data_IF_844335675207
#
_entry.id   IF_844335675207
#
_cell.length_a   1.000
_cell.length_b   1.000
_cell.length_c   1.000
_cell.angle_alpha   90.00
_cell.angle_beta   90.00
_cell.angle_gamma   90.00
#
_symmetry.space_group_name_H-M   'P 1'
#
loop_
_entity.id
_entity.type
_entity.pdbx_description
1 polymer ?
#
# COMPACT_ATOMS: atom_id res chain seq x y z
N UNK A 1 15.24 8.38 13.65
CA UNK A 1 15.27 7.12 14.39
C UNK A 1 15.87 6.27 13.43
N UNK A 2 15.53 5.78 12.07
CA UNK A 2 16.31 4.94 11.71
C UNK A 2 17.83 5.21 11.32
N UNK A 3 17.67 6.48 10.88
CA UNK A 3 19.43 6.99 11.04
C UNK A 3 20.21 6.94 11.48
N UNK A 4 19.98 7.38 12.80
CA UNK A 4 20.15 7.18 14.68
C UNK A 4 21.03 5.38 14.69
N UNK A 5 20.35 4.64 14.29
CA UNK A 5 20.46 3.13 14.60
C UNK A 5 21.56 2.98 13.63
N UNK A 6 21.55 3.72 12.84
CA UNK A 6 22.72 2.96 11.75
C UNK A 6 22.07 2.41 10.16
N UNK A 7 20.98 2.46 10.08
CA UNK A 7 20.17 2.26 9.05
C UNK A 7 20.45 2.89 7.71
N UNK A 8 21.14 2.59 6.68
CA UNK A 8 21.59 3.02 5.45
C UNK A 8 20.43 3.45 4.69
N UNK A 9 19.25 2.89 4.75
CA UNK A 9 18.24 3.53 3.81
C UNK A 9 17.23 3.63 4.41
N UNK A 10 16.52 5.16 4.75
CA UNK A 10 14.74 5.08 4.98
C UNK A 10 14.10 4.55 4.45
N UNK A 11 12.88 4.07 5.84
CA UNK A 11 11.46 3.46 5.13
C UNK A 11 10.55 4.32 5.76
N UNK A 12 9.49 4.50 4.64
CA UNK A 12 8.27 4.86 5.63
C UNK A 12 7.56 4.28 6.40
N UNK A 13 7.88 3.23 7.01
CA UNK A 13 7.18 1.92 7.67
C UNK A 13 6.07 1.96 7.33
N UNK A 14 5.33 2.19 6.45
CA UNK A 14 4.02 2.22 6.21
C UNK A 14 2.83 2.39 6.39
N UNK A 15 3.26 3.47 7.17
CA UNK A 15 1.96 4.02 8.38
C UNK A 15 0.89 4.77 7.90
N UNK A 16 1.09 5.24 6.57
CA UNK A 16 -0.61 5.04 6.06
C UNK A 16 -1.46 4.35 5.63
N UNK A 17 -0.93 3.30 6.01
CA UNK A 17 -2.04 1.70 5.20
C UNK A 17 -2.16 0.82 6.38
N UNK A 18 -3.75 0.85 6.59
CA UNK A 18 -4.12 -0.60 7.29
C UNK A 18 -3.53 -1.80 7.15
N UNK A 19 -2.99 -1.97 5.68
CA UNK A 19 -2.99 -3.19 5.03
C UNK A 19 -1.63 -2.89 4.07
N UNK A 20 -1.00 -4.35 3.71
CA UNK A 20 -0.18 -3.94 2.50
C UNK A 20 -0.80 -3.51 1.31
N UNK A 21 -1.73 -4.13 0.47
CA UNK A 21 -2.65 -3.57 -0.17
C UNK A 21 -3.38 -2.81 -0.44
N UNK A 22 -3.69 -2.40 1.06
CA UNK A 22 -4.59 -0.39 0.78
C UNK A 22 -4.49 -0.03 0.06
N UNK A 23 -5.25 0.65 -0.29
CA UNK A 23 -5.52 2.01 -1.71
C UNK A 23 -4.98 1.07 -3.10
N UNK A 24 -4.05 -0.20 -3.22
CA UNK A 24 -3.67 -0.65 -4.33
C UNK A 24 -4.89 -0.80 -5.32
N UNK A 25 -5.76 -1.26 -5.28
CA UNK A 25 -6.94 -1.54 -5.90
C UNK A 25 -7.46 -0.87 -6.27
N UNK A 26 -7.55 0.49 -5.83
CA UNK A 26 -8.37 1.96 -6.58
C UNK A 26 -7.91 2.13 -7.30
N UNK A 27 -6.42 2.29 -7.21
CA UNK A 27 -5.38 2.66 -8.20
C UNK A 27 -5.66 1.54 -9.36
N UNK A 28 -6.08 0.43 -9.89
CA UNK A 28 -6.21 -0.25 -10.65
C UNK A 28 -8.14 -0.62 -11.63
N UNK A 29 -7.66 -1.18 -13.27
CA UNK A 29 -8.36 -0.35 -13.77
C UNK A 29 -8.97 -2.37 -13.20
N UNK A 30 -10.89 -2.56 -13.31
CA UNK A 30 -11.52 -3.43 -12.92
C UNK A 30 -11.06 -4.32 -11.83
N UNK A 31 -11.05 -3.75 -10.79
CA UNK A 31 -11.39 -4.58 -9.17
C UNK A 31 -12.52 -4.06 -8.64
N UNK A 32 -12.92 -5.19 -8.80
CA UNK A 32 -14.35 -4.98 -8.30
C UNK A 32 -14.95 -5.74 -6.17
N UNK A 33 -15.79 -5.21 -6.14
CA UNK A 33 -16.02 -5.81 -4.60
C UNK A 33 -16.99 -6.79 -4.84
N UNK A 34 -16.25 -7.98 -4.65
CA UNK A 34 -17.58 -9.11 -4.42
C UNK A 34 -18.39 -8.68 -3.48
N UNK A 35 -20.01 -9.09 -4.13
CA UNK A 35 -21.27 -8.84 -2.86
C UNK A 35 -21.17 -9.55 -1.34
N UNK A 36 -20.43 -11.06 -1.60
CA UNK A 36 -20.35 -12.14 -0.84
C UNK A 36 -18.53 -11.98 -0.19
N UNK A 37 -18.22 -11.01 0.99
CA UNK A 37 -17.02 -11.40 0.96
C UNK A 37 -16.91 -12.95 1.95
N UNK A 38 -16.01 -13.05 1.62
CA UNK A 38 -15.11 -14.05 1.94
C UNK A 38 -14.44 -14.16 3.41
N UNK A 39 -15.38 -14.28 4.06
CA UNK A 39 -14.63 -14.22 5.90
C UNK A 39 -13.34 -14.73 5.96
N UNK A 40 -12.35 -14.10 7.02
CA UNK A 40 -11.12 -14.72 6.84
C UNK A 40 -11.73 -15.95 8.09
N UNK A 41 -10.89 -17.31 7.89
CA UNK A 41 -11.06 -17.94 8.94
C UNK A 41 -10.85 -17.78 10.53
N UNK A 42 -10.47 -16.03 10.75
CA UNK A 42 -10.05 -15.21 11.90
C UNK A 42 -11.44 -15.05 11.98
N UNK A 43 -11.88 -14.61 13.45
CA UNK A 43 -13.09 -14.13 14.19
C UNK A 43 -13.02 -12.53 13.77
N UNK A 44 -12.61 -12.30 12.42
CA UNK A 44 -12.40 -10.81 13.00
C UNK A 44 -13.95 -10.34 11.79
N UNK A 45 -14.36 -9.26 12.20
CA UNK A 45 -15.84 -9.02 11.87
C UNK A 45 -16.10 -7.95 10.63
N UNK A 46 -14.31 -7.36 10.54
CA UNK A 46 -14.42 -6.42 9.54
C UNK A 46 -12.72 -6.61 8.92
N UNK A 47 -12.54 -7.49 8.59
CA UNK A 47 -11.80 -7.76 7.83
C UNK A 47 -11.51 -6.92 6.62
N UNK A 48 -10.53 -7.28 6.07
CA UNK A 48 -10.23 -6.15 4.83
C UNK A 48 -11.23 -7.02 3.43
N UNK A 49 -12.12 -5.95 2.57
CA UNK A 49 -12.76 -6.33 1.84
C UNK A 49 -11.86 -7.29 0.69
N UNK A 50 -12.17 -8.52 0.34
CA UNK A 50 -11.29 -9.22 -0.61
C UNK A 50 -11.76 -8.52 -2.07
N UNK A 51 -10.83 -8.50 -2.88
CA UNK A 51 -11.52 -7.83 -4.02
C UNK A 51 -11.69 -8.57 -5.68
N UNK A 52 -11.53 -8.59 -6.26
CA UNK A 52 -12.08 -9.53 -7.85
C UNK A 52 -11.16 -8.72 -8.68
N UNK A 53 -10.69 -9.59 -9.62
CA UNK A 53 -9.96 -8.91 -11.01
C UNK A 53 -11.52 -9.67 -12.35
N UNK A 54 -12.07 -8.73 -12.63
CA UNK A 54 -13.10 -8.39 -13.81
C UNK A 54 -11.70 -8.83 -15.15
N UNK A 55 -10.77 -8.71 -15.16
CA UNK A 55 -9.96 -9.15 -16.43
C UNK A 55 -8.64 -8.44 -16.31
N UNK A 56 -7.95 -8.27 -17.71
CA UNK A 56 -6.37 -8.01 -17.60
C UNK A 56 -6.26 -6.64 -16.78
N UNK A 57 -5.37 -6.37 -15.60
CA UNK A 57 -5.15 -5.29 -15.13
C UNK A 57 -4.39 -4.54 -15.54
N UNK A 58 -4.37 -3.22 -15.49
CA UNK A 58 -3.99 -1.98 -16.02
C UNK A 58 -4.04 -1.00 -14.93
N UNK A 59 -2.87 -0.78 -14.71
CA UNK A 59 -2.40 0.66 -13.79
C UNK A 59 -3.08 1.73 -14.14
N UNK A 60 -3.73 2.70 -13.54
CA UNK A 60 -4.52 3.83 -14.05
C UNK A 60 -4.01 4.95 -12.89
N UNK A 61 -3.26 4.74 -11.97
CA UNK A 61 -2.55 6.24 -11.32
C UNK A 61 -1.24 5.08 -10.48
N UNK A 62 0.00 6.29 -10.15
CA UNK A 62 0.97 5.98 -9.83
C UNK A 62 0.92 5.14 -8.58
N UNK A 63 1.29 4.38 -7.92
CA UNK A 63 0.88 3.55 -7.01
C UNK A 63 1.13 4.37 -5.85
N UNK A 64 2.50 4.70 -5.34
CA UNK A 64 2.93 5.46 -4.33
C UNK A 64 3.98 6.34 -4.71
N UNK A 65 3.76 7.03 -5.86
CA UNK A 65 4.28 8.32 -6.30
C UNK A 65 4.68 9.42 -5.23
N UNK A 66 3.53 9.94 -4.79
CA UNK A 66 3.34 11.31 -4.03
C UNK A 66 3.96 10.78 -2.30
N UNK A 67 3.93 9.34 -1.93
CA UNK A 67 3.92 8.74 -0.38
C UNK A 67 5.60 8.85 -0.60
N UNK A 68 6.23 8.44 -1.52
CA UNK A 68 7.82 8.49 -1.40
C UNK A 68 8.61 9.71 -2.22
N UNK A 69 7.33 10.70 -2.86
CA UNK A 69 8.10 11.80 -2.64
C UNK A 69 8.04 12.50 -1.53
N UNK A 70 6.87 12.91 -1.05
CA UNK A 70 7.02 13.03 0.82
C UNK A 70 8.37 12.70 1.22
N UNK A 71 8.51 11.31 1.13
CA UNK A 71 9.51 10.85 2.14
C UNK A 71 11.08 11.42 1.71
N UNK A 72 11.22 11.72 0.34
CA UNK A 72 12.26 12.17 -0.34
C UNK A 72 12.61 13.66 0.45
N UNK A 73 11.19 14.52 0.66
CA UNK A 73 11.87 15.41 0.71
C UNK A 73 12.47 15.52 2.28
N UNK A 74 11.76 14.92 3.18
CA UNK A 74 12.56 14.56 4.37
C UNK A 74 13.69 13.97 4.88
N UNK A 75 14.33 12.56 4.25
CA UNK A 75 14.92 11.94 3.80
C UNK A 75 16.16 12.55 3.13
N UNK A 76 17.27 13.19 3.55
CA UNK A 76 17.96 13.88 2.08
C UNK A 76 18.38 12.70 1.37
N UNK A 77 18.66 13.15 -0.12
CA UNK A 77 18.05 11.99 -1.23
C UNK A 77 19.44 11.24 -1.13
N UNK A 78 20.72 11.62 -0.95
CA UNK A 78 21.41 9.96 -0.76
C UNK A 78 21.15 9.20 0.29
N UNK A 79 20.33 9.40 1.34
CA UNK A 79 19.40 8.10 1.67
C UNK A 79 18.42 7.55 1.77
N UNK A 80 17.96 7.36 -0.10
CA UNK A 80 16.73 6.48 -0.50
C UNK A 80 17.26 5.97 -1.54
N UNK A 81 17.10 4.57 -1.42
CA UNK A 81 17.14 3.46 -2.43
C UNK A 81 16.05 2.89 -3.06
#
# INVERSE_FOLDING_TARGET
MQKIVGIGSVIDGKFRRFLFYDGIFDQLKRMVKPSNCCQPYTFIKSGPSSQTCEGKLKRMKPLYGEAFDRLKNIASADSIR
#
